data_IF_565981504863
#
_entry.id   IF_565981504863
#
_cell.length_a   1.000
_cell.length_b   1.000
_cell.length_c   1.000
_cell.angle_alpha   90.00
_cell.angle_beta   90.00
_cell.angle_gamma   90.00
#
_symmetry.space_group_name_H-M   'P 1'
#
loop_
_entity.id
_entity.type
_entity.pdbx_description
1 polymer ?
#
# COMPACT_ATOMS: atom_id res chain seq x y z
N UNK A 1 16.75 9.49 6.37
CA UNK A 1 16.89 10.40 5.64
C UNK A 1 16.96 10.71 4.16
N UNK A 2 16.44 11.17 3.49
CA UNK A 2 16.26 10.87 1.96
C UNK A 2 17.86 11.94 1.68
N UNK A 3 18.52 11.28 0.92
CA UNK A 3 19.99 12.32 0.82
C UNK A 3 19.45 13.82 0.24
N UNK A 4 18.37 13.75 -0.56
CA UNK A 4 18.09 14.95 -1.36
C UNK A 4 17.15 16.26 0.06
N UNK A 5 16.61 14.93 0.73
CA UNK A 5 15.75 16.24 1.90
C UNK A 5 17.05 16.62 3.20
N UNK A 6 18.15 16.10 3.00
CA UNK A 6 19.13 16.49 3.75
C UNK A 6 19.41 17.23 3.79
N UNK A 7 20.20 17.56 2.31
CA UNK A 7 20.75 18.92 1.77
C UNK A 7 19.40 20.07 1.99
N UNK A 8 17.97 19.47 1.95
CA UNK A 8 17.19 21.07 2.60
C UNK A 8 17.36 21.46 3.71
N UNK A 9 17.81 20.53 4.63
CA UNK A 9 17.48 20.44 6.26
C UNK A 9 18.81 21.33 6.35
N UNK A 10 20.04 20.92 6.02
CA UNK A 10 21.32 21.50 5.47
C UNK A 10 21.22 22.70 5.47
N UNK A 11 20.64 22.76 4.12
CA UNK A 11 20.74 24.38 3.78
C UNK A 11 19.67 25.38 4.36
N UNK A 12 19.27 24.66 5.49
CA UNK A 12 17.95 25.41 6.56
C UNK A 12 17.06 25.83 5.93
N UNK A 13 16.46 25.11 4.60
CA UNK A 13 14.71 25.69 3.59
C UNK A 13 14.58 24.81 4.53
N UNK A 14 14.04 23.94 5.26
CA UNK A 14 13.81 23.10 5.82
C UNK A 14 13.62 22.26 7.26
N UNK A 15 13.11 22.58 8.36
CA UNK A 15 13.22 22.34 9.66
C UNK A 15 13.37 20.43 9.72
N UNK A 16 14.73 19.84 10.38
CA UNK A 16 14.76 18.43 10.81
C UNK A 16 13.29 17.08 10.54
N UNK A 17 12.69 17.82 11.44
CA UNK A 17 10.67 17.13 11.82
C UNK A 17 10.13 17.37 10.21
N UNK A 18 10.47 17.92 9.61
CA UNK A 18 9.70 18.33 8.32
C UNK A 18 10.88 17.42 7.00
N UNK A 19 11.79 17.21 7.45
CA UNK A 19 12.86 16.78 6.76
C UNK A 19 12.31 15.08 6.88
N UNK A 20 12.28 14.53 8.07
CA UNK A 20 11.87 13.20 8.23
C UNK A 20 10.24 13.00 8.03
N UNK A 21 9.65 13.65 7.65
CA UNK A 21 8.40 13.77 7.74
C UNK A 21 8.31 13.71 5.78
N UNK A 22 9.13 14.16 4.98
CA UNK A 22 9.11 14.34 3.81
C UNK A 22 9.97 13.02 3.26
N UNK A 23 10.84 12.58 3.83
CA UNK A 23 11.52 11.35 3.52
C UNK A 23 10.61 10.15 3.53
N UNK A 24 9.23 10.51 4.06
CA UNK A 24 8.50 8.88 3.88
C UNK A 24 7.90 9.51 2.31
N UNK A 25 8.00 10.20 2.02
CA UNK A 25 7.21 10.36 0.66
C UNK A 25 8.23 10.91 -0.43
N UNK A 26 9.37 9.72 -0.37
CA UNK A 26 10.52 10.13 -1.49
C UNK A 26 9.70 9.19 -2.60
N UNK A 27 10.34 9.37 -3.90
CA UNK A 27 10.12 8.59 -5.06
C UNK A 27 10.62 6.85 -3.99
N UNK A 28 9.88 5.90 -4.86
CA UNK A 28 9.16 4.56 -4.45
C UNK A 28 8.79 4.64 -3.45
N UNK A 29 8.08 5.60 -2.43
CA UNK A 29 7.82 5.03 -1.44
C UNK A 29 6.37 5.07 -1.31
N UNK A 30 5.56 4.17 -0.91
CA UNK A 30 4.24 3.65 -0.77
C UNK A 30 3.33 4.45 -0.45
N UNK A 31 1.86 4.73 -0.44
CA UNK A 31 1.12 5.78 0.09
C UNK A 31 -0.60 5.53 -0.23
N UNK A 32 -1.31 5.24 0.70
CA UNK A 32 -2.49 4.91 0.64
C UNK A 32 -3.60 6.22 0.78
N UNK A 33 -3.95 6.40 -0.02
CA UNK A 33 -5.46 7.37 -0.17
C UNK A 33 -6.66 6.77 0.44
N UNK A 34 -7.87 7.65 0.90
CA UNK A 34 -8.66 6.77 1.14
C UNK A 34 -9.64 7.09 -0.04
N UNK A 35 -9.70 7.55 -0.95
CA UNK A 35 -10.40 8.05 -1.91
C UNK A 35 -9.76 6.96 -3.64
N UNK A 36 -8.47 6.96 -3.37
CA UNK A 36 -7.80 6.72 -4.89
C UNK A 36 -6.94 5.15 -4.38
N UNK A 37 -7.39 4.48 -3.27
CA UNK A 37 -6.95 3.41 -3.01
C UNK A 37 -5.39 3.84 -2.93
N UNK A 38 -4.32 2.58 -2.73
CA UNK A 38 -3.10 2.49 -2.87
C UNK A 38 -2.59 3.33 -3.93
N UNK A 39 -1.11 3.97 -3.74
CA UNK A 39 -0.34 4.67 -4.74
C UNK A 39 0.83 4.67 -4.71
N UNK A 40 1.95 4.75 -5.44
CA UNK A 40 3.33 4.44 -5.30
C UNK A 40 3.99 6.45 -5.71
N UNK A 41 4.62 6.61 -5.13
CA UNK A 41 5.50 8.07 -5.49
C UNK A 41 6.52 8.12 -6.64
N UNK A 42 6.23 8.25 -7.69
CA UNK A 42 6.90 8.33 -8.97
C UNK A 42 8.04 9.36 -8.99
N UNK A 43 7.70 10.47 -8.18
CA UNK A 43 8.27 12.05 -8.54
C UNK A 43 8.03 13.49 -7.36
N UNK A 44 9.02 13.65 -6.92
CA UNK A 44 8.74 14.45 -5.74
C UNK A 44 9.53 16.04 -6.23
N UNK A 45 8.54 17.42 -6.13
CA UNK A 45 9.51 18.41 -6.33
C UNK A 45 9.51 19.23 -5.12
N UNK A 46 9.94 19.25 -4.65
CA UNK A 46 10.57 19.36 -3.20
C UNK A 46 10.92 21.16 -2.95
N UNK A 47 11.18 21.49 -4.23
CA UNK A 47 11.42 22.69 -4.29
C UNK A 47 10.05 24.22 -4.45
N UNK A 48 8.86 23.24 -5.80
CA UNK A 48 7.78 23.68 -5.76
C UNK A 48 6.71 23.11 -4.59
N UNK A 49 6.91 22.73 -3.73
CA UNK A 49 6.38 21.75 -2.55
C UNK A 49 4.98 20.98 -3.42
N UNK A 50 5.90 19.94 -4.75
CA UNK A 50 4.89 19.32 -5.48
C UNK A 50 5.27 17.76 -5.11
N UNK A 51 4.26 16.63 -5.08
CA UNK A 51 4.71 15.40 -5.57
C UNK A 51 3.91 14.68 -6.38
N UNK A 52 3.97 13.81 -7.27
CA UNK A 52 3.44 12.53 -8.01
C UNK A 52 3.19 11.16 -7.57
N UNK A 53 2.05 10.96 -7.32
CA UNK A 53 1.94 9.88 -6.93
C UNK A 53 0.78 9.34 -8.04
N UNK A 54 1.17 7.65 -8.50
CA UNK A 54 0.49 6.79 -9.15
C UNK A 54 -0.54 5.99 -8.40
N UNK A 55 -1.34 6.71 -8.36
CA UNK A 55 -2.98 6.02 -7.34
C UNK A 55 -3.27 4.92 -8.34
N UNK A 56 -4.15 3.87 -7.40
CA UNK A 56 -4.86 2.23 -8.53
C UNK A 56 -5.95 3.04 -9.43
N UNK A 57 -6.60 4.21 -9.02
CA UNK A 57 -7.69 5.03 -9.67
C UNK A 57 -7.69 5.72 -10.33
N UNK A 58 -6.13 6.39 -10.05
CA UNK A 58 -5.45 7.57 -10.85
C UNK A 58 -4.29 7.96 -10.79
N UNK A 59 -3.90 7.80 -12.08
CA UNK A 59 -2.31 7.26 -12.32
C UNK A 59 -1.54 9.63 -12.83
N UNK A 60 -0.57 9.94 -12.04
CA UNK A 60 0.31 11.13 -12.09
C UNK A 60 -0.49 12.02 -11.82
N UNK A 61 -0.97 11.78 -10.56
CA UNK A 61 -1.95 12.61 -9.88
C UNK A 61 -0.73 13.96 -8.93
N UNK A 62 -0.93 14.88 -9.71
CA UNK A 62 0.32 15.73 -8.92
C UNK A 62 -0.25 16.64 -7.32
N UNK A 63 0.09 16.82 -6.70
CA UNK A 63 -0.21 17.17 -5.50
C UNK A 63 0.46 18.02 -4.08
N UNK A 64 0.53 18.80 -3.76
CA UNK A 64 1.23 19.62 -2.64
C UNK A 64 1.71 18.21 -1.51
N UNK A 65 2.86 18.29 -1.33
CA UNK A 65 3.86 17.62 -0.33
C UNK A 65 2.93 17.69 0.91
N UNK A 66 2.71 18.44 1.68
CA UNK A 66 2.10 18.49 2.82
C UNK A 66 0.86 17.91 2.75
N UNK A 67 -0.29 18.62 1.70
CA UNK A 67 -1.49 17.62 1.62
C UNK A 67 -1.20 16.12 1.44
N UNK A 68 -0.46 15.39 0.57
CA UNK A 68 -0.18 14.65 0.69
C UNK A 68 0.20 13.85 1.92
N UNK A 69 0.98 14.08 2.78
CA UNK A 69 1.27 13.68 4.13
C UNK A 69 0.27 14.00 4.87
N UNK A 70 -0.62 14.43 4.58
CA UNK A 70 -2.02 14.79 5.51
C UNK A 70 -3.30 13.83 5.02
N UNK A 71 -3.04 13.34 3.67
CA UNK A 71 -4.21 13.42 3.38
C UNK A 71 -3.79 11.28 3.05
N UNK A 72 -2.75 11.17 2.95
CA UNK A 72 -1.96 9.84 2.85
C UNK A 72 -1.47 9.14 4.03
N UNK A 73 -1.44 7.91 4.53
CA UNK A 73 -0.82 6.94 4.72
C UNK A 73 0.34 6.48 4.69
N UNK A 74 1.49 6.49 5.36
CA UNK A 74 2.40 5.55 5.06
C UNK A 74 2.30 4.20 5.15
N UNK A 75 2.56 3.36 3.87
CA UNK A 75 3.02 1.62 4.32
C UNK A 75 3.84 1.68 3.69
N UNK A 76 4.45 -0.11 4.06
CA UNK A 76 5.60 -0.66 3.58
C UNK A 76 5.10 -1.38 2.33
N UNK A 77 6.58 -1.41 1.44
CA UNK A 77 6.04 -2.23 0.29
C UNK A 77 5.67 -3.94 0.30
N UNK A 78 5.10 -4.56 1.52
CA UNK A 78 4.71 -5.41 1.76
C UNK A 78 3.39 -4.88 1.72
N UNK A 79 2.65 -3.94 2.27
CA UNK A 79 1.43 -3.59 2.39
C UNK A 79 0.75 -4.67 0.71
N UNK A 80 -0.44 -5.00 0.65
CA UNK A 80 -1.13 -6.07 -0.32
C UNK A 80 -1.57 -4.72 -1.12
N UNK A 81 -2.14 -3.16 -0.58
CA UNK A 81 -2.66 -2.58 -0.62
C UNK A 81 -1.64 -1.56 -1.93
N UNK A 82 -0.24 -1.29 -1.47
CA UNK A 82 0.66 -0.93 -2.07
C UNK A 82 1.37 -1.56 -3.59
N UNK A 83 1.16 -3.26 -3.06
CA UNK A 83 1.23 -4.30 -4.12
C UNK A 83 0.59 -4.11 -5.46
N UNK A 84 -0.66 -3.66 -5.35
CA UNK A 84 -1.72 -3.78 -6.19
C UNK A 84 -1.24 -2.75 -6.69
N UNK A 85 -0.82 -1.60 -7.10
CA UNK A 85 -0.66 -0.41 -8.10
C UNK A 85 1.09 -0.85 -8.60
N UNK A 86 2.18 -1.61 -7.75
CA UNK A 86 3.16 -2.23 -8.31
C UNK A 86 3.36 -3.33 -8.91
N UNK A 87 2.75 -4.45 -8.50
CA UNK A 87 3.32 -5.82 -8.29
C UNK A 87 1.56 -6.79 -8.06
N UNK A 88 0.44 -6.15 -8.76
CA UNK A 88 -0.40 -6.77 -9.52
C UNK A 88 -1.01 -8.27 -9.97
N UNK A 89 0.02 -8.30 -10.80
CA UNK A 89 0.34 -9.70 -11.25
C UNK A 89 0.92 -10.68 -10.16
N UNK A 90 2.12 -10.35 -9.50
CA UNK A 90 2.47 -10.80 -8.55
C UNK A 90 1.77 -11.23 -7.51
N UNK A 91 0.69 -10.15 -6.89
CA UNK A 91 -0.27 -10.07 -5.99
C UNK A 91 -1.16 -11.78 -6.81
N UNK A 92 -1.53 -11.45 -8.32
CA UNK A 92 -2.54 -12.83 -8.85
C UNK A 92 -1.73 -14.12 -8.31
N UNK A 93 -0.12 -13.75 -9.03
CA UNK A 93 0.42 -15.58 -8.48
C UNK A 93 0.31 -15.83 -7.46
N UNK A 94 0.74 -14.89 -6.36
CA UNK A 94 0.53 -15.53 -5.15
C UNK A 94 -0.64 -16.06 -4.66
N UNK A 95 -1.89 -15.48 -4.92
CA UNK A 95 -3.20 -16.03 -5.01
C UNK A 95 -3.92 -17.09 -5.34
N UNK A 96 -3.33 -17.63 -6.01
CA UNK A 96 -3.10 -18.82 -6.80
C UNK A 96 -1.86 -19.96 -6.47
N UNK A 97 -0.64 -19.43 -6.05
CA UNK A 97 -0.10 -20.30 -5.44
C UNK A 97 0.17 -21.01 -4.07
N UNK A 98 -0.22 -19.61 -3.64
CA UNK A 98 -0.21 -19.31 -1.81
C UNK A 98 -1.18 -18.65 -1.43
N UNK A 99 -2.64 -18.64 -1.36
CA UNK A 99 -3.82 -17.67 -0.73
C UNK A 99 -3.61 -17.69 0.82
N UNK A 100 -3.20 -18.50 1.60
CA UNK A 100 -2.76 -18.50 2.82
C UNK A 100 -1.79 -17.22 2.96
N UNK A 101 -0.80 -17.31 2.30
CA UNK A 101 -0.01 -16.28 2.93
C UNK A 101 -0.57 -14.87 1.84
N UNK A 102 -1.37 -14.94 0.94
CA UNK A 102 -1.65 -13.70 0.35
C UNK A 102 -3.16 -13.13 1.53
N UNK A 103 -3.69 -13.69 2.45
CA UNK A 103 -4.67 -13.46 3.21
C UNK A 103 -4.04 -13.05 4.53
N UNK A 104 -3.42 -13.83 5.12
CA UNK A 104 -2.19 -13.46 6.57
C UNK A 104 -1.69 -12.09 6.37
N UNK A 105 -0.83 -12.09 5.04
CA UNK A 105 -0.03 -10.65 4.91
C UNK A 105 -0.96 -9.68 4.71
N UNK A 106 -1.94 -9.83 4.27
CA UNK A 106 -3.44 -8.55 4.13
C UNK A 106 -4.15 -8.27 5.77
N UNK A 107 -3.99 -9.17 6.27
CA UNK A 107 -3.99 -9.10 7.90
C UNK A 107 -3.47 -8.42 8.57
N UNK A 108 -1.99 -8.84 8.36
CA UNK A 108 -1.14 -8.65 9.28
C UNK A 108 -0.47 -6.70 8.99
N UNK A 109 -0.69 -6.52 7.65
CA UNK A 109 -0.53 -5.02 7.31
C UNK A 109 -1.63 -4.66 7.90
N UNK A 110 -2.11 -4.58 8.58
CA UNK A 110 -3.75 -4.27 8.75
C UNK A 110 -3.62 -3.73 10.20
N UNK A 111 -2.37 -4.22 10.82
CA UNK A 111 -2.90 -4.32 12.28
C UNK A 111 -2.92 -5.69 12.79
N UNK A 112 -2.97 -6.56 12.09
CA UNK A 112 -3.57 -8.26 13.03
C UNK A 112 -4.81 -8.47 12.64
N UNK A 113 -5.65 -7.64 12.47
CA UNK A 113 -7.19 -7.66 12.50
C UNK A 113 -7.80 -7.40 11.45
N UNK A 114 -8.78 -7.90 11.08
CA UNK A 114 -9.69 -7.43 9.79
C UNK A 114 -11.08 -8.34 9.62
N UNK A 115 -11.89 -7.91 9.05
CA UNK A 115 -13.08 -8.42 9.16
C UNK A 115 -13.06 -8.98 8.11
N UNK A 116 -14.43 -10.20 7.65
CA UNK A 116 -14.43 -10.67 6.50
C UNK A 116 -15.19 -9.61 5.10
N UNK A 117 -15.53 -8.61 5.31
CA UNK A 117 -16.02 -7.89 4.56
C UNK A 117 -14.58 -6.96 4.04
N UNK A 118 -13.88 -6.68 4.97
CA UNK A 118 -12.73 -5.82 4.86
C UNK A 118 -11.96 -6.81 3.88
N UNK A 119 -11.53 -7.85 3.83
CA UNK A 119 -10.66 -8.83 3.76
C UNK A 119 -11.12 -9.46 1.66
N UNK A 120 -12.62 -9.18 1.63
CA UNK A 120 -13.83 -9.16 0.25
C UNK A 120 -13.35 -7.63 -0.31
N UNK A 121 -13.75 -6.66 0.23
CA UNK A 121 -13.41 -5.48 -0.03
C UNK A 121 -11.73 -5.45 -0.65
N UNK A 122 -10.80 -5.69 -0.01
CA UNK A 122 -9.22 -5.76 -0.52
C UNK A 122 -9.08 -6.91 -1.67
N UNK A 123 -9.41 -8.18 -1.62
CA UNK A 123 -9.16 -9.59 -2.80
C UNK A 123 -10.35 -9.33 -3.24
N UNK A 124 -11.47 -9.24 -3.65
CA UNK A 124 -11.94 -9.81 -4.66
C UNK A 124 -12.15 -8.57 -5.64
N UNK A 125 -12.15 -9.13 -7.01
CA UNK A 125 -12.47 -7.91 -7.89
C UNK A 125 -10.67 -7.51 -8.79
N UNK A 126 -10.29 -7.37 -7.44
CA UNK A 126 -8.58 -6.91 -7.74
C UNK A 126 -7.95 -7.92 -7.93
N UNK A 127 -7.43 -8.85 -6.85
CA UNK A 127 -6.46 -9.23 -6.82
C UNK A 127 -7.02 -11.11 -7.26
N UNK A 128 -7.92 -11.43 -6.87
CA UNK A 128 -8.66 -12.16 -7.82
C UNK A 128 -10.19 -12.10 -8.44
N UNK A 129 -10.62 -12.48 -9.05
CA UNK A 129 -11.57 -12.53 -10.22
C UNK A 129 -12.93 -12.91 -9.11
N UNK A 130 -13.97 -11.77 -9.49
CA UNK A 130 -14.96 -12.02 -8.45
C UNK A 130 -16.13 -13.30 -8.84
N UNK A 131 -16.07 -13.82 -10.20
CA UNK A 131 -16.42 -15.16 -10.23
C UNK A 131 -15.91 -16.68 -9.99
N UNK A 132 -14.62 -16.30 -9.31
CA UNK A 132 -13.97 -17.64 -8.72
C UNK A 132 -13.89 -16.79 -7.16
N UNK A 133 -13.63 -16.00 -6.63
CA UNK A 133 -13.82 -15.73 -5.39
C UNK A 133 -14.12 -16.64 -4.26
N UNK A 134 -15.70 -16.76 -4.61
CA UNK A 134 -15.73 -17.40 -3.51
C UNK A 134 -15.27 -19.20 -3.35
N UNK A 135 -15.37 -19.74 -4.62
CA UNK A 135 -14.69 -21.05 -4.45
C UNK A 135 -12.89 -21.15 -4.10
N UNK A 136 -12.63 -19.94 -4.28
CA UNK A 136 -11.29 -19.51 -3.81
C UNK A 136 -10.97 -19.33 -2.38
N UNK A 137 -11.94 -18.69 -2.07
CA UNK A 137 -12.15 -18.63 -0.34
C UNK A 137 -12.82 -19.65 0.37
N UNK A 138 -13.04 -20.63 0.10
CA UNK A 138 -12.91 -21.89 0.40
C UNK A 138 -12.31 -22.83 0.37
N UNK A 139 -11.71 -22.85 -0.51
CA UNK A 139 -10.27 -23.68 -0.12
C UNK A 139 -8.92 -22.87 0.53
N UNK A 140 -8.76 -21.63 0.44
CA UNK A 140 -8.37 -20.82 1.17
C UNK A 140 -8.48 -20.81 2.75
N UNK A 141 -9.81 -20.77 2.98
CA UNK A 141 -10.26 -20.93 4.43
C UNK A 141 -9.95 -22.55 4.65
N UNK A 142 -9.57 -23.34 4.27
CA UNK A 142 -9.68 -24.74 5.00
C UNK A 142 -7.64 -24.76 4.77
N UNK A 143 -6.85 -24.32 4.15
CA UNK A 143 -5.68 -24.22 4.32
C UNK A 143 -5.07 -23.45 5.53
N UNK A 144 -5.75 -21.97 5.57
CA UNK A 144 -5.95 -20.91 6.86
C UNK A 144 -6.00 -21.77 8.08
N UNK A 145 -7.12 -22.86 8.69
CA UNK A 145 -7.32 -23.99 9.55
C UNK A 145 -6.34 -24.66 9.66
N UNK A 146 -5.47 -25.17 8.66
CA UNK A 146 -4.58 -25.94 8.43
C UNK A 146 -3.35 -25.43 9.08
N UNK A 147 -2.66 -24.37 8.37
CA UNK A 147 -1.67 -23.05 8.47
C UNK A 147 -1.14 -22.54 10.29
N UNK A 148 -2.86 -22.44 11.05
CA UNK A 148 -2.55 -22.03 12.18
C UNK A 148 -2.33 -20.48 12.05
N UNK A 149 -1.66 -19.79 10.94
CA UNK A 149 -0.67 -18.74 10.85
C UNK A 149 -1.75 -17.68 10.97
N UNK A 150 -3.53 -17.53 10.60
CA UNK A 150 -3.98 -16.41 10.92
C UNK A 150 -5.78 -17.67 11.41
N UNK A 151 -6.09 -17.21 12.90
CA UNK A 151 -7.78 -17.47 13.27
C UNK A 151 -8.82 -16.83 12.11
N UNK A 152 -9.46 -17.17 11.25
CA UNK A 152 -10.55 -17.17 10.89
C UNK A 152 -12.06 -17.74 11.12
N UNK A 153 -12.74 -16.50 11.90
CA UNK A 153 -14.16 -17.25 11.97
C UNK A 153 -14.81 -18.62 11.17
#
# INVERSE_FOLDING_TARGET
MHPDVAKLVEAGRVSAPVGEKLSKIAPGSYRIHKGFGGGVVTEWDLFNGKVTIDFEKEKGKVMGLKLALEKTEAVEENDVRAQKVSQLGELKELAEKDPVELVARTIETRGANMTMDQLDAELCGSVVEESGYKKWWEKTKKALRESKRVSVP
#
